data_IF_660892555891
#
_entry.id   IF_660892555891
#
_cell.length_a   1.000
_cell.length_b   1.000
_cell.length_c   1.000
_cell.angle_alpha   90.00
_cell.angle_beta   90.00
_cell.angle_gamma   90.00
#
_symmetry.space_group_name_H-M   'P 1'
#
loop_
_entity.id
_entity.type
_entity.pdbx_description
1 polymer ?
#
# COMPACT_ATOMS: atom_id res chain seq x y z
N UNK A 1 -20.92 -24.51 -13.98
CA UNK A 1 -20.77 -22.88 -13.48
C UNK A 1 -21.76 -21.46 -13.38
N UNK A 2 -22.05 -20.98 -12.40
CA UNK A 2 -23.31 -19.90 -11.85
C UNK A 2 -22.98 -18.97 -13.26
N UNK A 3 -24.07 -18.28 -14.09
CA UNK A 3 -24.15 -17.68 -14.73
C UNK A 3 -23.26 -16.29 -14.30
N UNK A 4 -22.83 -15.54 -15.32
CA UNK A 4 -22.20 -14.32 -14.96
C UNK A 4 -23.51 -12.98 -14.29
N UNK A 5 -22.37 -12.40 -12.73
CA UNK A 5 -23.30 -11.68 -12.94
C UNK A 5 -23.48 -10.78 -13.71
N UNK A 6 -24.94 -10.07 -13.87
CA UNK A 6 -25.55 -8.34 -14.32
C UNK A 6 -24.75 -7.54 -13.76
N UNK A 7 -25.43 -6.69 -15.00
CA UNK A 7 -23.98 -5.33 -14.56
C UNK A 7 -24.66 -4.47 -13.51
N UNK A 8 -25.42 -4.62 -12.63
CA UNK A 8 -26.54 -4.12 -11.27
C UNK A 8 -25.57 -4.76 -10.52
N UNK A 9 -25.75 -6.07 -10.33
CA UNK A 9 -25.33 -7.00 -9.49
C UNK A 9 -23.87 -7.30 -9.62
N UNK A 10 -22.71 -6.86 -10.18
CA UNK A 10 -21.74 -6.35 -10.37
C UNK A 10 -20.90 -5.33 -9.71
N UNK A 11 -22.34 -3.93 -9.77
CA UNK A 11 -21.90 -2.94 -9.18
C UNK A 11 -22.15 -3.14 -7.45
N UNK A 12 -23.08 -3.62 -7.01
CA UNK A 12 -23.65 -4.17 -5.78
C UNK A 12 -22.91 -4.54 -5.25
N UNK A 13 -22.37 -5.78 -5.80
CA UNK A 13 -20.88 -6.13 -5.28
C UNK A 13 -19.67 -5.81 -4.77
N UNK A 14 -19.39 -5.17 -5.81
CA UNK A 14 -18.47 -4.00 -5.41
C UNK A 14 -18.61 -2.81 -4.04
N UNK A 15 -19.51 -2.34 -4.77
CA UNK A 15 -19.98 -1.57 -3.49
C UNK A 15 -19.64 -2.22 -2.14
N UNK A 16 -20.63 -3.07 -1.82
CA UNK A 16 -20.18 -4.26 -0.09
C UNK A 16 -18.93 -4.08 -0.24
N UNK A 17 -18.24 -4.60 -1.14
CA UNK A 17 -16.94 -4.66 -0.42
C UNK A 17 -15.85 -3.98 -0.29
N UNK A 18 -15.94 -2.82 -1.12
CA UNK A 18 -15.08 -1.39 -1.06
C UNK A 18 -16.01 -0.58 -0.12
N UNK A 19 -17.49 -0.83 0.45
CA UNK A 19 -17.62 0.08 1.95
C UNK A 19 -16.93 -0.49 3.13
N UNK A 20 -16.67 -2.08 3.19
CA UNK A 20 -15.44 -2.30 4.58
C UNK A 20 -14.22 -1.57 4.06
N UNK A 21 -13.74 -1.58 3.04
CA UNK A 21 -12.58 -1.19 2.80
C UNK A 21 -12.26 0.55 3.11
N UNK A 22 -13.54 1.46 3.31
CA UNK A 22 -13.98 2.66 3.14
C UNK A 22 -13.56 2.86 4.51
N UNK A 23 -14.71 2.26 5.53
CA UNK A 23 -14.34 1.99 6.61
C UNK A 23 -12.82 1.70 7.52
N UNK A 24 -12.68 0.98 7.28
CA UNK A 24 -11.19 0.43 7.20
C UNK A 24 -10.41 1.99 7.31
N UNK A 25 -10.20 2.41 6.19
CA UNK A 25 -10.10 3.88 5.98
C UNK A 25 -9.16 4.17 4.78
N UNK A 26 -8.80 3.14 3.76
CA UNK A 26 -8.07 2.56 2.40
C UNK A 26 -8.09 3.56 1.51
N UNK A 27 -9.01 4.59 1.47
CA UNK A 27 -9.46 5.75 0.53
C UNK A 27 -8.85 6.91 1.32
N UNK A 28 -8.67 6.98 2.46
CA UNK A 28 -7.87 8.28 3.09
C UNK A 28 -6.38 7.92 2.86
N UNK A 29 -5.95 8.71 2.20
CA UNK A 29 -4.81 8.66 1.65
C UNK A 29 -3.70 9.07 2.79
N UNK A 30 -4.34 9.67 3.76
CA UNK A 30 -3.47 10.38 5.13
C UNK A 30 -3.04 9.16 5.85
N UNK A 31 -4.78 8.68 5.68
CA UNK A 31 -4.38 7.69 6.98
C UNK A 31 -3.82 6.55 6.83
N UNK A 32 -4.10 6.12 5.35
CA UNK A 32 -3.27 5.05 4.51
C UNK A 32 -1.69 5.05 4.65
N UNK A 33 -1.06 6.12 4.61
CA UNK A 33 -0.03 6.57 4.28
C UNK A 33 0.89 6.34 6.42
N UNK A 34 0.07 7.23 6.88
CA UNK A 34 0.20 6.44 8.59
C UNK A 34 0.76 5.08 8.48
N UNK A 35 -0.44 4.61 7.86
CA UNK A 35 -0.11 3.10 8.53
C UNK A 35 0.69 2.50 7.55
N UNK A 36 1.10 2.56 6.38
CA UNK A 36 2.51 2.26 5.81
C UNK A 36 3.42 2.54 6.16
N UNK A 37 3.54 3.64 6.66
CA UNK A 37 4.75 4.48 7.54
C UNK A 37 5.19 3.32 8.73
N UNK A 38 4.14 3.54 9.34
CA UNK A 38 3.73 2.58 10.88
C UNK A 38 4.15 0.92 10.56
N UNK A 39 3.79 0.54 9.79
CA UNK A 39 4.27 -0.60 8.89
C UNK A 39 5.79 -1.21 8.59
N UNK A 40 6.12 0.18 7.91
CA UNK A 40 7.28 -0.27 7.43
C UNK A 40 8.62 -0.13 8.55
N UNK A 41 8.10 1.26 9.84
CA UNK A 41 8.74 1.48 10.94
C UNK A 41 9.20 0.34 11.85
N UNK A 42 7.88 -0.25 12.18
CA UNK A 42 7.75 -1.61 13.20
C UNK A 42 8.37 -2.77 12.43
N UNK A 43 8.16 -3.19 11.36
CA UNK A 43 8.98 -4.39 10.57
C UNK A 43 10.54 -4.31 10.16
N UNK A 44 11.01 -3.01 10.23
CA UNK A 44 12.36 -3.03 10.61
C UNK A 44 12.42 -2.66 11.73
N UNK A 45 12.03 -1.89 12.71
CA UNK A 45 12.54 -2.22 14.16
C UNK A 45 12.53 -3.61 14.73
N UNK A 46 11.38 -4.30 13.95
CA UNK A 46 11.85 -5.85 14.46
C UNK A 46 12.73 -6.87 13.69
N UNK A 47 13.01 -6.23 12.36
CA UNK A 47 14.73 -6.91 11.89
C UNK A 47 15.81 -6.52 12.79
N UNK A 48 15.76 -5.10 13.20
CA UNK A 48 17.21 -4.80 13.71
C UNK A 48 16.85 -5.55 14.58
N UNK A 49 15.82 -5.51 15.66
CA UNK A 49 15.84 -6.69 17.13
C UNK A 49 15.85 -8.17 16.47
N UNK A 50 15.98 -8.47 16.12
CA UNK A 50 16.21 -10.23 15.52
C UNK A 50 17.51 -10.06 14.94
N UNK A 51 18.37 -9.33 14.31
CA UNK A 51 20.14 -9.25 14.11
C UNK A 51 20.39 -8.84 15.06
N UNK A 52 19.84 -7.84 16.11
CA UNK A 52 20.83 -7.41 17.26
C UNK A 52 20.74 -8.76 18.61
N UNK A 53 19.60 -9.55 19.08
CA UNK A 53 19.36 -10.84 19.35
C UNK A 53 20.41 -11.96 18.43
N UNK A 54 20.67 -12.06 17.33
CA UNK A 54 21.57 -13.26 16.88
C UNK A 54 22.46 -12.94 16.71
N UNK A 55 23.32 -11.43 16.67
CA UNK A 55 24.51 -11.14 16.12
C UNK A 55 25.24 -10.36 17.49
N UNK A 56 24.39 -10.18 18.59
CA UNK A 56 24.33 -8.91 19.38
C UNK A 56 24.82 -7.45 19.24
N UNK A 57 24.96 -6.84 19.73
CA UNK A 57 25.01 -5.30 19.28
C UNK A 57 26.02 -4.62 18.67
N UNK A 58 27.42 -5.30 18.25
CA UNK A 58 28.30 -5.52 17.53
C UNK A 58 28.19 -5.73 15.56
N UNK A 59 26.80 -6.51 15.95
CA UNK A 59 26.81 -6.45 14.14
C UNK A 59 26.59 -5.32 13.42
N UNK A 60 26.99 -5.19 11.97
CA UNK A 60 27.03 -3.64 11.28
C UNK A 60 25.80 -3.57 10.66
N UNK A 61 24.95 -4.99 10.64
CA UNK A 61 24.25 -5.09 9.54
C UNK A 61 22.73 -4.39 10.30
N UNK A 62 22.24 -3.85 10.95
CA UNK A 62 21.32 -2.80 11.66
C UNK A 62 21.82 -1.42 11.26
N UNK A 63 22.65 -1.21 11.34
CA UNK A 63 23.50 0.28 11.11
C UNK A 63 23.29 0.26 8.93
N UNK A 64 23.42 -0.58 8.56
CA UNK A 64 23.77 -0.33 7.25
C UNK A 64 22.17 0.35 6.81
N UNK A 65 21.45 -0.43 7.39
CA UNK A 65 19.89 0.17 7.06
C UNK A 65 19.35 0.97 7.09
N UNK A 66 19.75 1.20 8.36
CA UNK A 66 19.15 2.91 8.71
C UNK A 66 20.35 3.65 7.99
N UNK A 67 21.30 3.69 7.97
CA UNK A 67 22.05 4.64 6.97
C UNK A 67 21.52 4.59 5.86
N UNK A 68 20.98 3.84 5.19
CA UNK A 68 20.83 3.77 4.00
C UNK A 68 18.91 4.68 3.99
N UNK A 69 18.46 4.63 4.43
CA UNK A 69 17.09 5.19 5.17
C UNK A 69 17.48 6.70 5.55
N UNK A 70 18.65 7.34 6.36
CA UNK A 70 19.15 8.53 6.44
C UNK A 70 19.77 9.25 4.96
N UNK A 71 20.25 8.77 4.30
CA UNK A 71 20.65 8.97 3.43
C UNK A 71 19.51 9.71 2.31
N UNK A 72 18.33 8.44 2.01
CA UNK A 72 17.24 9.05 1.54
C UNK A 72 16.11 9.77 2.37
N UNK A 73 16.21 9.85 3.56
CA UNK A 73 15.37 11.08 4.17
C UNK A 73 15.79 12.70 4.08
N UNK A 74 16.70 12.61 3.13
CA UNK A 74 16.83 14.40 2.60
C UNK A 74 16.11 14.56 1.83
N UNK A 75 15.31 13.53 0.99
CA UNK A 75 15.06 13.90 -0.47
C UNK A 75 13.14 13.34 -0.60
N UNK A 76 13.20 12.25 0.84
CA UNK A 76 12.17 11.79 0.72
C UNK A 76 11.60 11.59 1.86
N UNK A 77 10.01 12.06 1.64
CA UNK A 77 9.32 11.74 2.63
C UNK A 77 8.96 10.54 3.18
N UNK A 78 8.95 9.76 2.85
CA UNK A 78 8.51 8.44 3.35
C UNK A 78 9.63 8.06 4.71
N UNK A 79 11.10 7.78 3.92
CA UNK A 79 12.32 7.27 4.56
C UNK A 79 12.42 8.48 5.61
N UNK A 80 11.92 9.85 5.99
CA UNK A 80 12.16 10.86 6.64
C UNK A 80 10.82 10.63 7.83
N UNK A 81 9.79 9.91 7.95
CA UNK A 81 8.81 9.77 8.04
C UNK A 81 8.57 8.44 8.62
N UNK A 82 9.25 7.29 8.14
CA UNK A 82 9.80 5.70 8.65
C UNK A 82 10.75 6.11 9.77
N UNK A 83 12.33 6.97 9.33
CA UNK A 83 13.25 7.21 10.44
C UNK A 83 12.75 8.27 11.90
N UNK A 84 11.78 9.14 11.91
CA UNK A 84 10.67 9.46 12.43
C UNK A 84 10.57 8.82 13.72
N UNK A 85 9.32 7.86 12.72
CA UNK A 85 8.64 6.20 13.78
C UNK A 85 9.51 5.70 14.40
N UNK A 86 10.63 5.04 13.58
CA UNK A 86 11.35 4.46 14.11
C UNK A 86 11.98 4.76 15.51
N UNK A 87 12.57 5.92 15.66
CA UNK A 87 13.23 7.09 16.62
C UNK A 87 12.38 7.04 17.98
N UNK A 88 11.00 7.44 17.48
CA UNK A 88 9.87 7.26 18.38
C UNK A 88 9.73 6.31 19.42
N UNK A 89 9.91 4.63 18.78
CA UNK A 89 9.97 3.72 19.10
C UNK A 89 10.80 3.64 20.09
N UNK A 90 12.00 3.71 19.58
CA UNK A 90 13.13 3.54 20.25
C UNK A 90 13.17 4.16 21.65
N UNK A 91 12.51 5.49 21.51
CA UNK A 91 12.06 6.07 22.86
C UNK A 91 11.09 5.80 23.63
N UNK A 92 9.82 5.36 23.36
CA UNK A 92 9.00 4.78 23.68
C UNK A 92 9.72 3.56 24.54
N UNK A 93 10.48 2.54 23.89
CA UNK A 93 10.36 1.56 24.92
C UNK A 93 11.68 1.45 25.67
N UNK A 94 12.48 2.26 25.52
CA UNK A 94 13.31 2.87 26.50
C UNK A 94 15.00 1.78 25.74
N UNK A 95 15.07 1.55 24.57
CA UNK A 95 16.24 1.00 24.01
C UNK A 95 17.12 1.83 24.07
N UNK A 96 18.36 1.38 23.69
CA UNK A 96 19.46 2.05 23.51
C UNK A 96 19.50 2.24 21.84
N UNK A 97 19.13 3.63 21.51
CA UNK A 97 18.84 3.85 19.88
C UNK A 97 20.29 3.28 19.12
N UNK A 98 20.49 3.01 17.99
CA UNK A 98 21.55 2.53 17.24
C UNK A 98 22.15 4.47 16.66
N UNK A 99 23.39 4.66 17.02
CA UNK A 99 24.22 6.01 17.17
C UNK A 99 23.57 6.96 16.35
N UNK A 100 24.10 6.07 15.06
CA UNK A 100 23.24 7.08 13.71
C UNK A 100 22.39 7.45 13.74
N UNK A 101 21.09 6.68 14.18
CA UNK A 101 19.70 6.94 14.21
C UNK A 101 19.89 7.85 15.41
N UNK A 102 20.38 8.19 16.56
CA UNK A 102 20.65 8.96 17.64
C UNK A 102 21.01 10.51 17.22
N UNK A 103 21.95 10.37 16.14
CA UNK A 103 22.79 11.55 15.67
C UNK A 103 21.51 12.40 14.74
N UNK A 104 20.82 11.32 14.03
CA UNK A 104 19.94 11.92 12.97
C UNK A 104 18.75 12.36 13.84
N UNK A 105 17.96 11.86 14.87
CA UNK A 105 17.10 12.29 15.46
C UNK A 105 17.22 13.48 16.41
N UNK A 106 18.65 13.52 16.87
CA UNK A 106 18.62 14.79 17.52
C UNK A 106 18.99 16.34 16.69
N UNK A 107 19.10 15.91 15.51
CA UNK A 107 18.91 16.58 14.19
C UNK A 107 18.06 17.46 14.07
N UNK A 108 16.98 16.29 13.48
CA UNK A 108 15.79 16.44 13.02
C UNK A 108 14.80 17.60 14.63
N UNK A 109 15.04 17.02 15.80
CA UNK A 109 14.42 17.98 17.06
C UNK A 109 14.98 18.90 17.23
N UNK A 110 16.29 19.08 16.86
CA UNK A 110 17.18 20.72 16.84
C UNK A 110 16.29 21.70 15.38
N UNK A 111 15.20 20.57 14.31
CA UNK A 111 15.28 21.65 13.13
C UNK A 111 16.06 21.68 12.07
N UNK A 112 17.05 21.30 12.27
CA UNK A 112 18.89 21.10 11.76
C UNK A 112 17.88 19.86 9.97
N UNK A 113 17.38 19.36 10.37
CA UNK A 113 16.50 18.48 9.88
C UNK A 113 14.63 18.44 9.30
N UNK A 114 14.88 19.11 8.03
CA UNK A 114 13.62 19.18 7.24
C UNK A 114 12.55 18.12 7.01
N UNK A 115 11.92 18.05 7.32
CA UNK A 115 11.11 17.15 6.26
C UNK A 115 10.97 17.59 4.97
N UNK A 116 11.48 16.43 4.07
CA UNK A 116 11.30 17.31 2.65
C UNK A 116 9.77 17.19 2.31
N UNK A 117 9.40 18.64 0.94
CA UNK A 117 8.36 18.87 0.47
C UNK A 117 7.94 17.30 -0.12
N UNK A 118 6.84 16.76 -0.42
CA UNK A 118 6.75 15.81 -0.65
C UNK A 118 5.84 16.13 -2.18
N UNK A 119 6.53 16.14 -3.35
CA UNK A 119 5.85 16.22 -4.78
C UNK A 119 5.13 14.94 -5.38
N UNK A 120 3.83 15.27 -5.54
CA UNK A 120 2.66 14.38 -5.89
C UNK A 120 1.78 13.75 -4.72
N UNK A 121 0.63 12.71 -5.46
CA UNK A 121 0.10 12.01 -4.51
C UNK A 121 0.73 11.12 -4.38
N UNK A 122 -0.18 10.44 -2.99
CA UNK A 122 0.62 9.53 -1.95
C UNK A 122 1.10 8.06 -3.18
N UNK A 123 2.33 7.82 -3.70
CA UNK A 123 2.48 6.93 -4.49
C UNK A 123 1.81 5.43 -3.84
N UNK A 124 2.24 5.45 -2.91
CA UNK A 124 2.03 4.25 -1.46
C UNK A 124 0.93 4.15 -1.19
N UNK A 125 -0.35 5.36 -0.35
CA UNK A 125 -1.42 5.25 -0.40
C UNK A 125 -2.50 5.13 -2.09
N UNK A 126 -2.14 5.81 -2.74
CA UNK A 126 -2.48 5.26 -4.19
C UNK A 126 -2.24 3.99 -4.16
N UNK A 127 -1.13 3.17 -3.98
CA UNK A 127 -0.99 1.76 -4.11
C UNK A 127 -2.10 1.25 -2.92
N UNK A 128 -1.99 0.74 -1.78
CA UNK A 128 -3.03 0.63 -0.79
C UNK A 128 -4.23 0.51 -1.07
N UNK A 129 -5.09 1.91 -1.52
CA UNK A 129 -6.33 2.05 -1.87
C UNK A 129 -6.45 1.28 -3.42
N UNK A 130 -5.20 0.88 -4.17
CA UNK A 130 -5.23 -0.02 -5.41
C UNK A 130 -5.37 -1.44 -5.06
N UNK A 131 -4.91 -1.71 -4.06
CA UNK A 131 -4.68 -3.16 -3.62
C UNK A 131 -5.78 -3.57 -3.05
N UNK A 132 -7.29 -2.80 -2.63
CA UNK A 132 -8.28 -2.83 -2.05
C UNK A 132 -8.85 -3.36 -3.12
N UNK A 133 -9.21 -2.22 -4.47
CA UNK A 133 -9.71 -2.06 -5.51
C UNK A 133 -9.61 -3.27 -7.03
N UNK A 134 -8.47 -3.92 -6.64
CA UNK A 134 -8.11 -4.61 -7.85
C UNK A 134 -8.70 -5.98 -7.00
N UNK A 135 -8.62 -6.98 -6.02
CA UNK A 135 -9.53 -8.36 -5.54
C UNK A 135 -10.76 -7.65 -6.15
N UNK A 136 -11.51 -6.62 -5.65
CA UNK A 136 -12.92 -6.82 -6.39
C UNK A 136 -13.10 -6.48 -8.17
N UNK A 137 -12.28 -6.29 -8.40
CA UNK A 137 -12.80 -6.64 -10.22
C UNK A 137 -12.00 -8.23 -10.40
N UNK A 138 -10.80 -8.50 -9.38
CA UNK A 138 -10.40 -10.24 -9.87
C UNK A 138 -11.66 -11.01 -9.62
N UNK A 139 -12.58 -10.45 -8.35
CA UNK A 139 -13.37 -11.46 -8.03
C UNK A 139 -14.74 -11.29 -9.10
N UNK A 140 -14.86 -10.10 -9.56
CA UNK A 140 -16.37 -10.21 -10.99
C UNK A 140 -15.62 -11.04 -11.66
N UNK A 141 -14.40 -10.58 -12.29
CA UNK A 141 -14.02 -11.43 -13.44
C UNK A 141 -14.18 -12.76 -12.95
N UNK A 142 -13.37 -13.21 -12.07
CA UNK A 142 -13.58 -14.99 -11.57
C UNK A 142 -15.23 -15.43 -11.98
N UNK A 143 -16.14 -14.09 -11.73
CA UNK A 143 -17.80 -14.11 -11.40
C UNK A 143 -18.18 -14.76 -12.83
N UNK A 144 -17.08 -14.30 -13.65
CA UNK A 144 -16.89 -14.35 -15.36
C UNK A 144 -17.53 -13.21 -15.99
N UNK A 145 -17.51 -12.10 -15.44
CA UNK A 145 -17.65 -10.53 -15.84
C UNK A 145 -16.14 -9.97 -16.83
N UNK A 146 -16.53 -9.50 -17.82
CA UNK A 146 -15.23 -9.48 -18.80
C UNK A 146 -14.87 -7.86 -18.18
N UNK A 147 -13.10 -8.24 -17.87
CA UNK A 147 -12.04 -7.01 -17.67
C UNK A 147 -12.41 -5.97 -17.82
N UNK A 148 -12.14 -5.62 -19.11
CA UNK A 148 -12.43 -4.43 -19.52
C UNK A 148 -13.53 -4.57 -20.89
N UNK A 149 -14.47 -3.09 -20.84
CA UNK A 149 -14.80 -3.41 -22.00
C UNK A 149 -13.80 -2.14 -23.46
N UNK A 150 -13.63 -2.82 -24.83
CA UNK A 150 -13.51 -2.02 -26.52
C UNK A 150 -14.32 -0.81 -26.18
N UNK A 151 -14.04 -0.01 -26.58
CA UNK A 151 -14.25 1.76 -26.80
C UNK A 151 -15.67 1.82 -27.62
N UNK A 152 -15.62 0.87 -28.54
CA UNK A 152 -17.07 0.91 -29.14
C UNK A 152 -18.36 -0.08 -28.30
N UNK A 153 -17.73 -1.09 -27.00
CA UNK A 153 -18.43 -1.50 -26.25
C UNK A 153 -19.90 -1.28 -25.25
N UNK A 154 -20.59 -1.71 -25.12
CA UNK A 154 -21.26 -1.11 -23.92
C UNK A 154 -20.88 -0.99 -22.42
N UNK A 155 -21.24 -0.04 -21.46
CA UNK A 155 -20.35 0.06 -19.90
C UNK A 155 -20.45 -0.96 -19.00
N UNK A 156 -20.52 -2.26 -19.69
CA UNK A 156 -20.90 -3.55 -18.95
C UNK A 156 -19.74 -4.32 -18.41
N UNK A 157 -18.80 -3.89 -18.25
CA UNK A 157 -17.72 -4.61 -17.89
C UNK A 157 -17.04 -4.42 -16.05
N UNK A 158 -16.71 -5.19 -15.47
CA UNK A 158 -16.16 -4.81 -14.31
C UNK A 158 -15.32 -4.38 -13.96
N UNK A 159 -14.18 -3.26 -14.54
CA UNK A 159 -13.86 -2.14 -14.49
C UNK A 159 -15.50 -1.27 -14.60
N UNK A 160 -16.10 -1.31 -15.65
CA UNK A 160 -17.30 0.14 -15.32
C UNK A 160 -18.08 -0.12 -14.32
N UNK A 161 -18.32 -1.25 -13.67
CA UNK A 161 -19.11 -1.77 -12.10
C UNK A 161 -18.51 -1.10 -11.08
N UNK A 162 -17.12 -1.60 -11.17
CA UNK A 162 -16.26 -0.94 -9.97
C UNK A 162 -16.00 0.59 -10.11
N UNK A 163 -16.28 1.39 -11.00
CA UNK A 163 -16.37 2.36 -11.31
C UNK A 163 -17.72 3.20 -11.03
N UNK A 164 -18.52 2.76 -10.88
CA UNK A 164 -19.59 2.91 -10.69
C UNK A 164 -19.99 2.59 -9.17
N UNK A 165 -19.55 1.95 -9.07
CA UNK A 165 -19.63 1.68 -7.36
C UNK A 165 -19.11 2.54 -6.40
N UNK A 166 -17.69 2.76 -6.98
CA UNK A 166 -16.96 3.97 -6.23
C UNK A 166 -17.59 5.46 -6.25
N UNK A 167 -18.22 5.60 -7.53
CA UNK A 167 -18.83 6.71 -7.94
C UNK A 167 -20.08 7.33 -6.87
N UNK A 168 -20.84 5.88 -6.49
CA UNK A 168 -22.16 5.77 -5.92
C UNK A 168 -21.43 5.78 -4.20
N UNK A 169 -20.22 5.96 -3.67
CA UNK A 169 -19.64 5.89 -2.45
C UNK A 169 -19.43 7.32 -2.72
N UNK A 170 -19.26 7.45 -3.64
CA UNK A 170 -18.58 9.18 -3.26
C UNK A 170 -16.81 9.28 -3.16
N UNK A 171 -16.57 8.23 -3.70
CA UNK A 171 -14.54 7.76 -3.39
C UNK A 171 -14.10 8.10 -5.21
N UNK A 172 -12.78 7.69 -4.86
CA UNK A 172 -11.77 7.97 -6.18
C UNK A 172 -11.32 6.77 -6.12
N UNK A 173 -10.29 6.46 -7.00
CA UNK A 173 -11.09 7.54 -8.52
C UNK A 173 -12.76 6.38 -8.81
N UNK A 174 -13.57 7.46 -9.82
CA UNK A 174 -14.73 7.46 -9.79
C UNK A 174 -15.00 6.87 -11.23
N UNK A 175 -13.85 6.63 -11.97
CA UNK A 175 -13.65 6.53 -13.55
C UNK A 175 -13.01 5.28 -14.23
N UNK A 176 -13.64 4.68 -14.99
CA UNK A 176 -13.61 3.90 -16.22
C UNK A 176 -11.93 3.34 -16.34
N UNK A 177 -11.42 4.63 -17.24
CA UNK A 177 -10.29 4.94 -17.40
C UNK A 177 -9.03 4.42 -15.93
N UNK A 178 -9.47 4.74 -14.48
CA UNK A 178 -8.67 4.80 -13.87
C UNK A 178 -8.76 3.76 -13.50
N UNK A 179 -10.10 2.82 -13.21
CA UNK A 179 -9.87 1.37 -12.74
C UNK A 179 -9.41 0.83 -13.87
N UNK A 180 -9.25 0.85 -14.89
CA UNK A 180 -9.01 0.38 -16.29
C UNK A 180 -7.00 0.14 -15.70
N UNK A 181 -6.69 1.97 -15.60
CA UNK A 181 -5.03 1.69 -15.25
C UNK A 181 -4.99 0.96 -14.05
N UNK A 182 -5.28 1.04 -13.10
CA UNK A 182 -5.78 0.14 -11.87
C UNK A 182 -5.39 -1.44 -12.22
N UNK A 183 -6.40 -2.33 -13.14
CA UNK A 183 -6.25 -3.34 -13.62
C UNK A 183 -4.71 -3.71 -14.38
N UNK A 184 -4.95 -3.15 -14.81
CA UNK A 184 -3.58 -2.80 -16.17
C UNK A 184 -1.96 -2.95 -15.46
N UNK A 185 -1.75 -2.04 -14.26
CA UNK A 185 -0.89 -2.26 -13.54
C UNK A 185 -0.61 -3.32 -13.04
N UNK A 186 -1.50 -4.06 -12.22
CA UNK A 186 -1.46 -5.45 -11.17
C UNK A 186 -1.25 -6.33 -12.06
N UNK A 187 -2.21 -6.67 -13.69
CA UNK A 187 -1.53 -7.67 -14.26
C UNK A 187 -0.29 -7.49 -15.23
N UNK A 188 0.43 -6.70 -15.34
CA UNK A 188 1.74 -6.04 -15.61
C UNK A 188 2.51 -6.63 -14.63
N UNK A 189 2.42 -6.16 -13.22
CA UNK A 189 3.10 -6.83 -11.78
C UNK A 189 2.88 -8.74 -11.78
N UNK A 190 1.73 -9.16 -11.96
CA UNK A 190 1.73 -10.18 -11.99
C UNK A 190 2.12 -10.89 -13.14
N UNK A 191 2.19 -10.85 -14.58
CA UNK A 191 3.08 -11.45 -15.09
C UNK A 191 4.72 -10.99 -15.13
N UNK A 192 5.21 -10.46 -14.44
CA UNK A 192 6.35 -10.38 -14.13
C UNK A 192 7.05 -11.61 -12.82
N UNK A 193 5.89 -12.07 -12.24
CA UNK A 193 6.61 -12.85 -11.11
C UNK A 193 6.67 -14.63 -11.26
N UNK A 194 7.20 -15.39 -10.81
CA UNK A 194 7.59 -16.61 -11.00
C UNK A 194 5.86 -17.11 -10.94
N UNK A 195 5.89 -18.05 -11.31
CA UNK A 195 4.26 -18.62 -11.35
C UNK A 195 3.99 -19.33 -10.17
N UNK A 196 5.02 -19.55 -9.06
CA UNK A 196 5.19 -19.76 -7.64
C UNK A 196 4.60 -18.99 -7.02
N UNK A 197 5.42 -17.76 -7.16
CA UNK A 197 4.67 -16.42 -6.43
C UNK A 197 3.08 -16.03 -6.96
N UNK A 198 2.75 -16.10 -7.80
CA UNK A 198 1.49 -15.75 -8.50
C UNK A 198 0.57 -16.22 -7.76
N UNK A 199 0.85 -17.50 -7.73
CA UNK A 199 -0.04 -18.33 -7.06
C UNK A 199 -1.02 -17.94 -4.97
N UNK A 200 0.52 -17.92 -5.09
CA UNK A 200 0.49 -17.18 -3.59
C UNK A 200 -0.03 -16.27 -3.40
N UNK A 201 0.15 -15.12 -4.33
CA UNK A 201 -0.61 -13.76 -4.00
C UNK A 201 -2.03 -13.70 -4.16
N UNK A 202 -2.69 -14.34 -5.18
CA UNK A 202 -4.01 -14.43 -5.57
C UNK A 202 -4.66 -14.96 -4.29
N UNK A 203 -4.07 -16.42 -3.56
CA UNK A 203 -4.89 -16.40 -2.47
C UNK A 203 -4.74 -15.73 -1.45
N UNK A 204 -3.64 -14.96 -0.65
CA UNK A 204 -3.88 -13.81 0.30
C UNK A 204 -4.67 -12.86 -0.66
N UNK A 205 -5.01 -12.43 -1.35
CA UNK A 205 -6.27 -11.35 -1.56
C UNK A 205 -7.74 -12.46 -1.77
N UNK A 206 -7.72 -13.73 -1.59
CA UNK A 206 -9.00 -14.48 -1.77
C UNK A 206 -9.67 -14.90 -0.49
N UNK A 207 -8.84 -14.41 1.19
CA UNK A 207 -8.88 -14.92 2.08
C UNK A 207 -9.10 -13.76 3.40
N UNK A 208 -9.82 -12.51 3.04
CA UNK A 208 -9.88 -11.49 3.71
C UNK A 208 -11.41 -11.55 3.34
#
# INVERSE_FOLDING_TARGET
MNAPPSFTEGVEIAREDLSIAIEKGAFDSAKAWKTIVKYIAMRSFEDIRKAEANFGLRSSIPTDLISLEINRADNNALSFDVLSTLAAEYLETSRPMPEVLAQWAASMMRGEKKRPIRNGKYALGTLERNTYIWPVLEKLVKRGMTATRNDASPPLSACDAVAEALKQLHESPSSYASVKRIWNFFQRYLNRLPVTRKNSIVKSFTMQ
#
